data_IF_128219299233
#
_entry.id   IF_128219299233
#
_cell.length_a   1.000
_cell.length_b   1.000
_cell.length_c   1.000
_cell.angle_alpha   90.00
_cell.angle_beta   90.00
_cell.angle_gamma   90.00
#
_symmetry.space_group_name_H-M   'P 1'
#
loop_
_entity.id
_entity.type
_entity.pdbx_description
1 polymer ?
#
# COMPACT_ATOMS: atom_id res chain seq x y z
N UNK A 1 -15.84 -11.40 5.01
CA UNK A 1 -15.69 -9.99 5.69
C UNK A 1 -14.84 -9.57 4.88
N UNK A 2 -15.26 -8.23 4.64
CA UNK A 2 -14.20 -6.92 3.56
C UNK A 2 -13.11 -6.35 4.58
N UNK A 3 -12.16 -6.71 4.22
CA UNK A 3 -10.54 -5.75 4.85
C UNK A 3 -11.56 -4.46 4.41
N UNK A 4 -11.01 -3.17 5.95
CA UNK A 4 -11.13 -1.88 5.68
C UNK A 4 -10.08 -1.77 6.10
N UNK A 5 -9.24 -1.18 4.62
CA UNK A 5 -8.07 -0.47 5.20
C UNK A 5 -8.27 1.34 5.56
N UNK A 6 -7.81 1.62 6.39
CA UNK A 6 -7.55 3.70 6.66
C UNK A 6 -6.09 3.69 6.08
N UNK A 7 -5.80 4.90 6.00
CA UNK A 7 -4.28 5.28 5.72
C UNK A 7 -4.50 6.93 6.53
N UNK A 8 -3.89 6.89 7.45
CA UNK A 8 -3.54 8.55 7.93
C UNK A 8 -2.47 9.09 7.37
N UNK A 9 -2.32 10.58 7.22
CA UNK A 9 -1.36 11.17 6.67
C UNK A 9 -1.02 12.49 7.24
N UNK A 10 -1.25 12.37 8.54
CA UNK A 10 -1.28 13.31 9.59
C UNK A 10 -1.23 13.52 10.86
N UNK A 11 0.21 13.51 12.04
CA UNK A 11 0.12 12.62 12.93
C UNK A 11 -0.65 11.55 13.28
N UNK A 12 -0.51 10.53 12.72
CA UNK A 12 -1.19 9.03 12.61
C UNK A 12 -1.70 8.48 13.94
N UNK A 13 -0.31 8.61 15.26
CA UNK A 13 -0.88 8.20 16.45
C UNK A 13 -2.16 8.86 17.44
N UNK A 14 -2.18 9.78 16.80
CA UNK A 14 -3.84 10.70 17.82
C UNK A 14 -5.08 9.71 16.82
N UNK A 15 -4.36 9.59 15.85
CA UNK A 15 -5.90 8.67 15.15
C UNK A 15 -6.19 7.12 15.25
N UNK A 16 -5.34 6.59 16.13
CA UNK A 16 -5.70 5.61 15.99
C UNK A 16 -6.52 4.28 16.22
N UNK A 17 -6.99 5.29 17.41
CA UNK A 17 -7.92 4.27 18.59
C UNK A 17 -9.54 4.80 17.36
N UNK A 18 -9.32 6.14 16.97
CA UNK A 18 -10.49 6.23 16.46
C UNK A 18 -11.02 5.31 15.06
N UNK A 19 -9.84 5.26 14.26
CA UNK A 19 -10.18 4.57 13.09
C UNK A 19 -10.22 2.73 13.52
N UNK A 20 -9.63 2.41 14.39
CA UNK A 20 -9.92 1.02 15.36
C UNK A 20 -11.27 1.27 15.77
N UNK A 21 -11.87 2.19 16.10
CA UNK A 21 -13.72 2.34 16.55
C UNK A 21 -14.34 2.42 15.26
N UNK A 22 -13.92 2.84 14.74
CA UNK A 22 -14.44 3.45 13.09
C UNK A 22 -14.49 1.71 12.36
N UNK A 23 -13.70 0.91 12.73
CA UNK A 23 -13.77 -0.50 12.20
C UNK A 23 -12.66 -0.87 11.23
N UNK A 24 -11.36 -0.24 11.60
CA UNK A 24 -10.18 -0.63 10.48
C UNK A 24 -9.89 -2.04 10.64
N UNK A 25 -9.45 -2.78 10.00
CA UNK A 25 -8.78 -3.95 9.77
C UNK A 25 -7.34 -3.83 10.12
N UNK A 26 -7.05 -2.33 9.02
CA UNK A 26 -5.24 -2.26 8.45
C UNK A 26 -5.68 -1.16 8.93
N UNK A 27 -4.27 -0.59 9.19
CA UNK A 27 -4.18 0.79 9.71
C UNK A 27 -2.83 1.38 8.81
N UNK A 28 -2.85 2.36 7.75
CA UNK A 28 -1.73 2.40 6.91
C UNK A 28 -1.35 3.86 7.78
N UNK A 29 0.23 4.16 7.68
CA UNK A 29 0.73 5.19 8.25
C UNK A 29 1.88 5.85 7.15
N UNK A 30 1.85 7.15 6.90
CA UNK A 30 2.88 7.36 6.00
C UNK A 30 4.19 7.74 7.07
N UNK A 31 5.17 7.18 6.36
CA UNK A 31 6.84 7.34 6.65
C UNK A 31 6.91 8.86 7.57
N UNK A 32 6.80 9.37 6.47
CA UNK A 32 7.00 11.10 6.56
C UNK A 32 6.11 11.68 7.34
N UNK A 33 5.10 11.22 7.60
CA UNK A 33 3.67 11.81 8.38
C UNK A 33 4.31 11.16 10.78
N UNK A 34 4.72 10.53 10.57
CA UNK A 34 5.46 9.90 11.87
C UNK A 34 7.01 10.54 12.60
N UNK A 35 6.44 11.02 13.95
CA UNK A 35 7.24 11.55 14.57
C UNK A 35 8.29 10.43 15.26
N UNK A 36 7.81 9.48 15.57
CA UNK A 36 7.95 8.04 15.99
C UNK A 36 7.73 6.75 15.16
N UNK A 37 8.01 6.35 14.53
CA UNK A 37 7.24 5.37 13.88
C UNK A 37 7.31 4.01 14.02
N UNK A 38 8.13 4.19 14.86
CA UNK A 38 8.13 2.22 15.81
C UNK A 38 7.23 2.18 17.09
N UNK A 39 6.96 3.61 17.74
CA UNK A 39 5.85 3.79 18.87
C UNK A 39 4.59 4.51 17.84
N UNK A 40 4.21 4.10 16.61
CA UNK A 40 2.95 4.50 15.85
C UNK A 40 2.39 2.86 15.21
N UNK A 41 3.73 2.40 15.17
CA UNK A 41 3.22 1.19 14.42
C UNK A 41 2.94 -0.15 15.53
N UNK A 42 3.50 0.31 17.03
CA UNK A 42 3.14 -1.11 18.05
C UNK A 42 2.04 -0.74 18.58
N UNK A 43 1.71 0.75 18.62
CA UNK A 43 0.30 1.52 18.86
C UNK A 43 -0.98 0.56 18.01
N UNK A 44 -0.57 0.57 17.05
CA UNK A 44 -1.69 -0.08 15.72
C UNK A 44 -1.81 -1.18 16.13
N UNK A 45 -0.57 -2.35 16.66
CA UNK A 45 -0.59 -3.46 16.86
C UNK A 45 -1.41 -4.02 18.45
N UNK A 46 -0.93 -2.87 19.15
CA UNK A 46 -1.48 -2.75 20.73
C UNK A 46 -3.28 -2.93 20.30
N UNK A 47 -4.01 -2.05 19.47
CA UNK A 47 -4.90 -2.36 19.35
C UNK A 47 -5.42 -3.23 18.63
N UNK A 48 -4.84 -4.12 17.93
CA UNK A 48 -5.56 -5.78 17.78
C UNK A 48 -5.82 -5.49 16.00
N UNK A 49 -5.37 -4.61 15.72
CA UNK A 49 -5.28 -4.61 14.04
C UNK A 49 -3.68 -4.46 13.25
N UNK A 50 -3.99 -5.02 12.18
CA UNK A 50 -2.54 -5.06 11.07
C UNK A 50 -1.69 -3.24 11.20
N UNK A 51 -0.39 -3.19 10.95
CA UNK A 51 0.07 -2.24 10.96
C UNK A 51 0.52 -2.12 9.72
N UNK A 52 0.58 -1.14 8.67
CA UNK A 52 1.22 -0.97 7.65
C UNK A 52 2.26 0.34 7.53
N UNK A 53 2.79 0.83 6.45
CA UNK A 53 3.73 1.84 6.49
C UNK A 53 4.05 2.37 4.54
N UNK A 54 3.81 3.66 4.61
CA UNK A 54 3.26 3.98 3.28
C UNK A 54 4.53 5.22 3.22
N UNK A 55 5.06 5.17 1.72
CA UNK A 55 5.75 5.94 1.57
C UNK A 55 5.50 6.79 -0.08
N UNK A 56 5.88 8.42 0.42
CA UNK A 56 5.24 8.47 -0.95
C UNK A 56 6.56 8.80 -2.27
N UNK A 57 5.86 9.40 -3.33
CA UNK A 57 7.33 8.97 -4.96
C UNK A 57 8.30 9.30 -4.35
N UNK A 58 8.60 10.79 -4.03
CA UNK A 58 9.98 10.74 -3.46
C UNK A 58 10.50 10.62 -2.65
N UNK A 59 9.79 9.70 -1.54
CA UNK A 59 11.03 9.06 -0.89
C UNK A 59 11.38 7.77 -0.83
N UNK A 60 12.85 7.10 -0.33
CA UNK A 60 13.62 6.53 -0.50
C UNK A 60 13.14 5.25 0.16
N UNK A 61 13.13 3.71 -0.53
CA UNK A 61 12.79 2.37 0.26
C UNK A 61 13.78 2.81 1.68
N UNK A 62 14.68 3.37 1.91
CA UNK A 62 15.93 2.92 3.18
C UNK A 62 14.74 3.97 4.30
N UNK A 63 14.14 4.49 3.66
CA UNK A 63 13.01 5.55 4.73
C UNK A 63 12.33 4.56 5.37
N UNK A 64 12.23 2.81 4.98
CA UNK A 64 10.82 1.99 5.53
C UNK A 64 11.76 0.85 5.81
N UNK A 65 12.78 0.32 5.19
CA UNK A 65 13.81 -0.91 5.33
C UNK A 65 13.75 -1.00 7.04
N UNK A 66 14.31 0.00 7.93
CA UNK A 66 14.74 -0.60 9.52
C UNK A 66 12.68 -1.14 9.96
N UNK A 67 12.01 -0.90 9.23
CA UNK A 67 10.81 -1.12 9.64
C UNK A 67 9.72 -2.33 9.42
N UNK A 68 10.45 -2.83 7.97
CA UNK A 68 9.76 -4.19 7.23
C UNK A 68 9.37 -5.40 8.20
N UNK A 69 10.52 -5.63 9.41
CA UNK A 69 9.96 -6.92 10.46
C UNK A 69 8.59 -6.60 11.17
N UNK A 70 7.78 -5.21 11.27
CA UNK A 70 7.22 -4.57 11.92
C UNK A 70 5.86 -4.28 11.29
N UNK A 71 5.55 -4.26 10.38
CA UNK A 71 4.75 -4.44 9.49
C UNK A 71 4.03 -5.57 8.75
N UNK A 72 2.51 -5.53 8.65
CA UNK A 72 2.40 -6.41 7.67
C UNK A 72 1.93 -5.88 6.40
N UNK A 73 1.80 -4.48 6.04
CA UNK A 73 1.95 -4.67 4.64
C UNK A 73 2.58 -3.64 4.46
N UNK A 74 3.53 -3.18 3.06
CA UNK A 74 3.98 -2.09 2.60
C UNK A 74 2.94 -1.61 1.18
N UNK A 75 2.56 -0.26 1.60
CA UNK A 75 2.00 0.58 0.56
C UNK A 75 3.23 1.56 -0.38
N UNK A 76 3.32 1.04 -1.95
CA UNK A 76 3.97 2.06 -2.41
C UNK A 76 3.39 2.93 -3.21
N UNK A 77 3.31 4.42 -3.00
CA UNK A 77 2.45 5.10 -3.62
C UNK A 77 2.98 5.75 -5.00
N UNK A 78 2.10 5.09 -6.25
CA UNK A 78 2.42 5.39 -7.48
C UNK A 78 1.89 6.56 -8.26
N UNK A 79 1.67 7.73 -7.31
CA UNK A 79 1.40 8.83 -8.05
C UNK A 79 1.65 10.06 -6.90
N UNK A 80 1.53 11.34 -7.11
CA UNK A 80 1.46 11.90 -5.65
C UNK A 80 0.11 12.00 -4.85
N UNK A 81 0.37 11.83 -3.66
CA UNK A 81 -1.00 11.84 -3.00
C UNK A 81 -1.31 13.29 -3.10
N UNK A 82 -2.94 12.80 -2.98
CA UNK A 82 -4.11 14.60 -3.04
C UNK A 82 -4.90 14.15 -3.72
N UNK A 83 -5.24 13.50 -4.83
CA UNK A 83 -6.57 13.70 -6.09
C UNK A 83 -6.32 12.50 -6.78
N UNK A 84 -7.50 11.64 -6.76
CA UNK A 84 -7.42 10.75 -8.21
C UNK A 84 -7.14 11.06 -9.24
N UNK A 85 -6.91 9.58 -10.72
CA UNK A 85 -7.03 10.03 -11.76
C UNK A 85 -5.46 10.22 -12.34
N UNK A 86 -4.30 10.22 -11.57
CA UNK A 86 -3.16 10.76 -11.88
C UNK A 86 -2.81 9.72 -12.79
N UNK A 87 -1.81 9.96 -13.38
CA UNK A 87 -0.90 9.55 -14.29
C UNK A 87 0.04 8.24 -12.93
N UNK A 88 0.04 7.45 -13.95
CA UNK A 88 0.66 6.24 -13.07
C UNK A 88 2.39 6.52 -12.76
N UNK A 89 3.46 6.78 -11.66
CA UNK A 89 4.86 6.90 -11.81
C UNK A 89 5.29 6.00 -11.93
N UNK A 90 6.33 5.75 -13.21
CA UNK A 90 7.25 3.83 -13.81
C UNK A 90 7.75 3.72 -12.98
N UNK A 91 8.80 4.78 -12.01
CA UNK A 91 9.80 4.23 -10.98
C UNK A 91 9.73 3.84 -9.92
N UNK A 92 8.29 3.80 -9.57
CA UNK A 92 7.83 3.10 -8.46
C UNK A 92 7.60 1.61 -8.51
N UNK A 93 7.62 1.17 -9.84
CA UNK A 93 8.29 -0.05 -9.65
C UNK A 93 9.33 -0.51 -9.30
N UNK A 94 10.07 0.28 -9.60
CA UNK A 94 12.09 -0.04 -8.85
C UNK A 94 11.67 -0.02 -7.12
N UNK A 95 10.82 0.77 -6.71
CA UNK A 95 10.53 0.72 -5.41
C UNK A 95 10.08 -0.55 -4.86
N UNK A 96 8.80 -1.20 -5.37
CA UNK A 96 8.25 -2.55 -5.27
C UNK A 96 9.14 -3.33 -5.58
N UNK A 97 9.72 -3.74 -6.61
CA UNK A 97 11.30 -4.48 -6.92
C UNK A 97 11.88 -4.74 -5.47
N UNK A 98 12.56 -3.58 -5.31
CA UNK A 98 13.85 -3.10 -4.44
C UNK A 98 12.83 -4.01 -2.62
N UNK A 99 11.77 -3.67 -2.62
CA UNK A 99 10.86 -3.94 -0.98
C UNK A 99 11.09 -6.11 -1.18
N UNK A 100 10.31 -5.85 -2.49
CA UNK A 100 10.29 -7.44 -2.58
C UNK A 100 11.46 -8.27 -2.52
N UNK A 101 12.67 -7.41 -2.84
CA UNK A 101 14.30 -8.02 -2.76
C UNK A 101 14.46 -8.29 -1.29
N UNK A 102 14.36 -6.96 -0.62
CA UNK A 102 14.49 -6.83 1.00
C UNK A 102 13.63 -7.79 1.56
N UNK A 103 12.23 -7.83 1.36
CA UNK A 103 11.29 -8.77 2.12
C UNK A 103 11.27 -10.25 2.04
N UNK A 104 12.11 -10.79 0.90
CA UNK A 104 12.80 -11.95 0.63
C UNK A 104 13.91 -12.81 1.11
N UNK A 105 15.01 -11.34 1.33
CA UNK A 105 15.95 -11.73 2.02
C UNK A 105 16.16 -11.63 3.38
N UNK A 106 14.81 -11.14 3.77
CA UNK A 106 14.60 -11.48 5.46
C UNK A 106 13.51 -12.59 5.72
N UNK A 107 13.27 -13.61 4.81
CA UNK A 107 12.22 -14.66 4.77
C UNK A 107 11.01 -13.12 5.39
N UNK A 108 10.61 -12.56 4.83
CA UNK A 108 9.18 -11.85 5.46
C UNK A 108 8.04 -12.23 4.37
N UNK A 109 7.28 -12.54 5.01
CA UNK A 109 5.77 -12.36 4.20
C UNK A 109 4.60 -11.42 4.42
N UNK A 110 5.35 -10.48 4.21
CA UNK A 110 4.69 -8.92 3.92
C UNK A 110 4.04 -8.55 2.41
N UNK A 111 2.82 -8.41 3.15
CA UNK A 111 2.13 -7.93 1.58
C UNK A 111 2.96 -6.72 0.60
N UNK A 112 2.68 -6.25 -0.70
CA UNK A 112 3.14 -4.74 -0.74
C UNK A 112 1.75 -4.86 -1.55
N UNK A 113 1.62 -3.30 -1.52
CA UNK A 113 0.29 -2.73 -2.11
C UNK A 113 0.80 -1.63 -2.73
N UNK A 114 0.25 -1.46 -4.23
CA UNK A 114 0.77 -0.31 -4.81
C UNK A 114 -1.02 0.56 -5.29
N UNK A 115 -0.87 1.67 -4.95
CA UNK A 115 -1.70 2.35 -5.45
C UNK A 115 -1.27 4.22 -6.02
N UNK A 116 -2.22 4.23 -7.37
CA UNK A 116 -2.36 5.41 -8.11
C UNK A 116 -1.51 5.29 -9.43
N UNK A 117 -3.08 5.45 -10.13
CA UNK A 117 -2.90 5.27 -11.66
C UNK A 117 -2.62 3.92 -12.42
N UNK A 118 -3.19 2.95 -11.65
CA UNK A 118 -2.96 1.26 -11.72
C UNK A 118 -4.23 1.00 -13.04
N UNK A 119 -3.59 0.23 -13.76
CA UNK A 119 -4.89 0.25 -14.79
C UNK A 119 -4.90 -1.34 -15.88
N UNK A 120 -5.08 -1.68 -16.51
CA UNK A 120 -5.20 -2.77 -17.22
C UNK A 120 -3.78 -3.09 -18.05
N UNK A 121 -3.75 -1.73 -18.36
CA UNK A 121 -2.33 -1.86 -19.36
C UNK A 121 -0.74 -1.96 -18.83
N UNK A 122 -0.86 -1.82 -17.69
CA UNK A 122 0.16 -2.06 -16.82
C UNK A 122 0.13 -2.31 -15.50
N UNK A 123 -1.16 -2.94 -15.06
CA UNK A 123 -0.99 -4.15 -13.81
C UNK A 123 0.11 -5.28 -13.94
N UNK A 124 -0.16 -5.96 -15.67
CA UNK A 124 0.72 -7.06 -15.48
C UNK A 124 2.60 -6.88 -14.72
N UNK A 125 3.03 -5.81 -15.10
CA UNK A 125 4.14 -5.12 -15.06
C UNK A 125 3.90 -4.70 -13.13
N UNK A 126 3.16 -4.25 -12.94
CA UNK A 126 2.84 -4.12 -11.42
C UNK A 126 3.18 -5.37 -10.66
N UNK A 127 2.73 -6.34 -10.93
CA UNK A 127 2.92 -7.76 -10.35
C UNK A 127 4.00 -8.57 -10.71
N UNK A 128 4.57 -8.16 -11.44
CA UNK A 128 5.82 -8.67 -12.21
C UNK A 128 7.24 -8.46 -11.32
N UNK A 129 6.69 -6.81 -10.63
CA UNK A 129 7.42 -6.34 -9.40
C UNK A 129 7.69 -6.71 -7.92
N UNK A 130 6.62 -7.57 -8.46
CA UNK A 130 6.12 -8.07 -6.72
C UNK A 130 5.32 -7.46 -5.92
N UNK A 131 4.57 -6.35 -6.32
CA UNK A 131 3.01 -6.05 -5.86
C UNK A 131 1.78 -7.09 -5.57
N UNK A 132 1.18 -7.66 -4.61
CA UNK A 132 0.23 -8.73 -4.45
C UNK A 132 -1.25 -8.07 -3.78
N UNK A 133 -1.25 -6.75 -3.63
CA UNK A 133 -2.67 -6.18 -3.15
C UNK A 133 -2.13 -4.92 -4.15
N UNK A 134 -3.53 -4.78 -4.96
CA UNK A 134 -3.85 -3.49 -6.17
C UNK A 134 -4.91 -2.62 -5.64
N UNK A 135 -4.54 -1.34 -5.78
CA UNK A 135 -5.80 -0.15 -5.81
C UNK A 135 -5.55 0.26 -6.98
N UNK A 136 -6.97 0.19 -7.59
CA UNK A 136 -7.62 0.88 -8.67
C UNK A 136 -9.00 1.68 -8.68
N UNK A 137 -8.97 2.89 -8.85
CA UNK A 137 -10.17 3.61 -8.51
C UNK A 137 -10.59 3.92 -9.77
N UNK A 138 -9.94 4.81 -10.98
CA UNK A 138 -10.57 5.16 -12.12
C UNK A 138 -10.91 4.40 -13.06
N UNK A 139 -9.18 3.00 -12.71
CA UNK A 139 -9.33 2.30 -14.05
C UNK A 139 -10.80 1.11 -14.07
N UNK A 140 -11.09 1.07 -12.61
CA UNK A 140 -12.02 0.28 -12.64
C UNK A 140 -13.45 0.72 -12.78
N UNK A 141 -13.79 2.46 -11.96
CA UNK A 141 -15.02 3.26 -11.82
C UNK A 141 -15.17 3.67 -13.04
N UNK A 142 -14.52 3.68 -14.40
CA UNK A 142 -15.01 4.47 -15.37
C UNK A 142 -15.23 3.72 -16.27
N UNK A 143 -16.55 3.57 -17.07
CA UNK A 143 -16.90 2.89 -18.01
C UNK A 143 -17.93 1.40 -17.54
N UNK A 144 -17.66 0.60 -18.10
CA UNK A 144 -18.36 -0.75 -17.94
C UNK A 144 -17.53 -1.46 -16.44
N UNK A 145 -17.94 -1.50 -14.73
CA UNK A 145 -17.49 -1.48 -13.88
C UNK A 145 -17.03 -3.19 -14.13
N UNK A 146 -18.02 -3.87 -14.16
CA UNK A 146 -18.03 -4.95 -14.29
C UNK A 146 -17.27 -6.19 -15.17
N UNK A 147 -17.16 -5.63 -16.74
CA UNK A 147 -16.25 -5.67 -17.65
C UNK A 147 -14.66 -5.45 -17.20
N UNK A 148 -14.32 -4.33 -16.72
CA UNK A 148 -13.16 -3.80 -16.24
C UNK A 148 -12.55 -4.36 -14.54
N UNK A 149 -13.69 -4.90 -14.03
CA UNK A 149 -13.68 -5.82 -12.77
C UNK A 149 -12.83 -7.02 -13.34
N UNK A 150 -13.71 -8.00 -14.52
CA UNK A 150 -12.95 -8.99 -15.32
C UNK A 150 -11.84 -9.27 -15.23
N UNK A 151 -11.62 -8.21 -16.44
CA UNK A 151 -10.11 -7.82 -16.79
C UNK A 151 -9.30 -7.48 -16.01
N UNK A 152 -9.19 -7.37 -14.99
CA UNK A 152 -7.84 -7.12 -13.85
C UNK A 152 -8.02 -8.82 -13.31
N UNK A 153 -9.15 -9.41 -12.84
CA UNK A 153 -8.87 -10.56 -12.30
C UNK A 153 -8.27 -11.61 -13.35
N UNK A 154 -8.91 -11.28 -14.30
CA UNK A 154 -7.88 -12.08 -15.89
C UNK A 154 -6.51 -11.81 -15.44
N UNK A 155 -6.17 -10.82 -15.21
CA UNK A 155 -4.71 -10.51 -15.52
C UNK A 155 -3.84 -10.83 -13.94
N UNK A 156 -5.03 -10.72 -12.87
CA UNK A 156 -4.33 -10.93 -11.75
C UNK A 156 -4.47 -12.76 -11.61
N UNK A 157 -5.38 -13.15 -12.12
CA UNK A 157 -5.50 -14.95 -11.90
C UNK A 157 -4.55 -15.96 -12.95
N UNK A 158 -3.77 -15.10 -13.82
CA UNK A 158 -2.51 -15.87 -14.58
C UNK A 158 -1.33 -15.59 -13.39
N UNK A 159 -1.37 -14.76 -11.95
CA UNK A 159 -0.13 -14.56 -11.20
C UNK A 159 -0.52 -15.50 -9.87
#
# INVERSE_FOLDING_TARGET
RRQRQMCIRDRPIRYIEDFVKAGADIITVHVEACKDVVATLEKIKECGVKAAITLNPPTPVSAIEPYLDKVDMVLVMSVNPGFGGQKFIPESLDKVKEIRSLLDAKGLDTDIEIDGGVNAGNLASVLEAGANVIVAGSAIFSGDVADNVKKFKEIMGAW
#
